data_IF_550924579002
#
_entry.id   IF_550924579002
#
_cell.length_a   1.000
_cell.length_b   1.000
_cell.length_c   1.000
_cell.angle_alpha   90.00
_cell.angle_beta   90.00
_cell.angle_gamma   90.00
#
_symmetry.space_group_name_H-M   'P 1'
#
loop_
_entity.id
_entity.type
_entity.pdbx_description
1 polymer ?
#
# COMPACT_ATOMS: atom_id res chain seq x y z
N UNK A 1 -25.51 8.46 17.65
CA UNK A 1 -25.08 7.45 18.05
C UNK A 1 -24.39 6.96 19.27
N UNK A 2 -24.16 5.93 20.40
CA UNK A 2 -23.69 5.81 21.20
C UNK A 2 -22.62 4.66 20.94
N UNK A 3 -21.49 5.03 21.30
CA UNK A 3 -20.00 4.04 21.04
C UNK A 3 -20.17 2.84 21.15
N UNK A 4 -19.93 1.56 20.56
CA UNK A 4 -20.38 0.61 20.35
C UNK A 4 -19.21 0.03 21.67
N UNK A 5 -19.83 -0.92 22.28
CA UNK A 5 -19.45 -1.39 23.61
C UNK A 5 -17.67 -2.16 23.16
N UNK A 6 -16.59 -1.88 23.71
CA UNK A 6 -15.28 -2.76 23.77
C UNK A 6 -15.44 -4.03 23.42
N UNK A 7 -15.09 -4.64 22.17
CA UNK A 7 -14.83 -5.50 21.85
C UNK A 7 -13.70 -5.84 21.13
N UNK A 8 -13.25 -7.38 20.93
CA UNK A 8 -11.85 -7.91 20.63
C UNK A 8 -11.91 -8.16 18.75
N UNK A 9 -11.16 -7.86 18.48
CA UNK A 9 -11.14 -8.11 16.71
C UNK A 9 -9.60 -8.85 16.68
N UNK A 10 -9.50 -9.33 16.17
CA UNK A 10 -8.44 -10.20 15.17
C UNK A 10 -8.34 -9.78 13.25
N UNK A 11 -7.04 -9.25 13.54
CA UNK A 11 -6.34 -8.36 12.11
C UNK A 11 -5.32 -9.41 11.74
N UNK A 12 -5.57 -10.38 10.37
CA UNK A 12 -4.67 -11.15 9.38
C UNK A 12 -3.91 -10.37 8.66
N UNK A 13 -2.67 -9.98 8.86
CA UNK A 13 -2.43 -9.04 7.85
C UNK A 13 -0.46 -9.40 7.29
N UNK A 14 -0.16 -10.58 8.04
CA UNK A 14 1.45 -10.71 7.96
C UNK A 14 1.49 -11.34 6.49
N UNK A 15 2.98 -10.92 5.78
CA UNK A 15 3.67 -11.69 4.48
C UNK A 15 4.18 -10.85 3.65
N UNK A 16 4.00 -9.33 3.79
CA UNK A 16 4.05 -8.14 2.91
C UNK A 16 3.96 -7.16 3.56
N UNK A 17 4.82 -5.71 3.11
CA UNK A 17 4.64 -4.45 3.58
C UNK A 17 2.83 -3.87 3.19
N UNK A 18 3.01 -4.77 1.88
CA UNK A 18 1.53 -4.11 1.02
C UNK A 18 0.22 -4.60 2.09
N UNK A 19 0.50 -5.43 2.77
CA UNK A 19 -0.72 -6.51 3.92
C UNK A 19 -0.60 -5.67 5.37
N UNK A 20 0.63 -5.75 5.73
CA UNK A 20 0.82 -5.34 7.17
C UNK A 20 0.88 -4.00 7.68
N UNK A 21 1.07 -3.29 6.60
CA UNK A 21 0.84 -1.62 7.19
C UNK A 21 -0.58 -1.45 7.21
N UNK A 22 -1.30 -1.23 5.99
CA UNK A 22 -2.55 -0.93 5.92
C UNK A 22 -3.30 -1.76 6.92
N UNK A 23 -2.81 -2.68 7.62
CA UNK A 23 -3.69 -3.74 8.97
C UNK A 23 -3.18 -3.16 10.11
N UNK A 24 -1.73 -2.91 10.39
CA UNK A 24 -1.40 -1.98 11.75
C UNK A 24 -2.21 -0.62 11.47
N UNK A 25 -2.42 0.22 10.51
CA UNK A 25 -3.36 1.24 10.66
C UNK A 25 -4.99 1.12 10.77
N UNK A 26 -5.25 -0.25 10.77
CA UNK A 26 -6.63 -0.32 10.81
C UNK A 26 -6.68 -0.88 12.58
N UNK A 27 -5.57 -1.85 13.22
CA UNK A 27 -4.99 -2.05 14.31
C UNK A 27 -5.08 -1.02 15.87
N UNK A 28 -4.15 0.43 14.75
CA UNK A 28 -4.09 1.68 15.76
C UNK A 28 -5.52 2.28 15.84
N UNK A 29 -6.55 2.14 15.27
CA UNK A 29 -7.67 2.90 14.58
C UNK A 29 -8.69 2.30 15.60
N UNK A 30 -8.67 1.12 15.85
CA UNK A 30 -9.68 -0.02 16.63
C UNK A 30 -9.14 0.40 18.35
N UNK A 31 -8.02 0.34 18.46
CA UNK A 31 -6.93 0.38 19.34
C UNK A 31 -7.05 1.79 20.29
N UNK A 32 -7.16 2.46 19.39
CA UNK A 32 -7.70 4.35 19.44
C UNK A 32 -9.08 4.39 20.42
N UNK A 33 -10.00 3.49 19.83
CA UNK A 33 -11.55 3.34 19.71
C UNK A 33 -11.86 2.45 21.19
N UNK A 34 -10.62 1.88 21.54
CA UNK A 34 -10.40 1.29 23.15
C UNK A 34 -11.21 -0.48 22.69
N UNK A 35 -10.56 -0.60 21.41
CA UNK A 35 -11.24 -1.89 21.83
C UNK A 35 -9.27 -2.61 21.47
N UNK A 36 -9.96 -4.16 21.90
CA UNK A 36 -8.53 -4.85 21.92
C UNK A 36 -8.18 -6.01 20.95
N UNK A 37 -7.15 -5.59 20.30
CA UNK A 37 -6.70 -6.21 18.71
C UNK A 37 -5.80 -6.87 19.00
N UNK A 38 -5.69 -8.16 18.44
CA UNK A 38 -4.75 -9.52 18.40
C UNK A 38 -4.21 -9.73 16.72
N UNK A 39 -3.03 -9.38 16.43
CA UNK A 39 -2.27 -9.20 15.70
C UNK A 39 -1.84 -10.62 14.89
N UNK A 40 -2.26 -10.97 13.07
CA UNK A 40 -1.72 -12.55 13.01
C UNK A 40 -1.07 -11.77 11.52
N UNK A 41 0.59 -12.47 11.75
CA UNK A 41 1.37 -12.16 11.08
C UNK A 41 2.40 -13.48 10.72
N UNK A 42 2.79 -13.45 9.30
CA UNK A 42 3.83 -14.39 9.11
C UNK A 42 5.11 -14.66 10.06
N UNK A 43 5.62 -15.94 9.41
CA UNK A 43 7.02 -16.15 9.88
C UNK A 43 8.36 -15.65 9.51
N UNK A 44 7.79 -14.24 8.70
CA UNK A 44 8.93 -13.92 7.42
C UNK A 44 9.67 -12.40 8.72
N UNK A 45 10.71 -11.92 8.15
CA UNK A 45 11.63 -10.99 9.37
C UNK A 45 10.63 -9.49 9.24
N UNK A 46 10.42 -9.45 7.98
CA UNK A 46 9.50 -8.23 7.74
C UNK A 46 8.00 -7.60 8.65
N UNK A 47 7.81 -8.95 9.27
CA UNK A 47 6.45 -8.36 9.72
C UNK A 47 7.11 -8.56 11.19
N UNK A 48 8.05 -9.15 11.76
CA UNK A 48 9.18 -8.99 13.11
C UNK A 48 9.26 -7.57 13.23
N UNK A 49 10.00 -7.10 12.78
CA UNK A 49 10.86 -6.02 12.11
C UNK A 49 9.31 -4.45 12.43
N UNK A 50 8.86 -5.15 11.91
CA UNK A 50 7.55 -3.96 11.69
C UNK A 50 6.68 -3.67 13.39
N UNK A 51 6.43 -4.76 14.21
CA UNK A 51 6.17 -4.96 15.16
C UNK A 51 6.83 -5.19 16.41
N UNK A 52 8.01 -4.07 15.88
CA UNK A 52 8.85 -3.86 16.61
C UNK A 52 8.56 -2.27 17.64
N UNK A 53 7.66 -1.65 16.45
CA UNK A 53 7.75 -0.34 16.64
C UNK A 53 6.69 -0.10 17.11
N UNK A 54 5.53 -1.24 17.30
CA UNK A 54 4.03 -1.68 17.86
C UNK A 54 3.65 -2.44 19.11
N UNK A 55 4.33 -2.29 20.08
CA UNK A 55 4.90 -2.90 21.81
C UNK A 55 3.32 -3.11 22.18
N UNK A 56 2.44 -2.21 21.96
CA UNK A 56 1.03 -2.51 22.29
C UNK A 56 0.06 -3.26 21.42
N UNK A 57 0.76 -4.44 20.43
CA UNK A 57 -0.11 -5.01 19.83
C UNK A 57 0.08 -6.47 20.16
N UNK A 58 -0.47 -7.16 20.49
CA UNK A 58 0.06 -8.81 20.73
C UNK A 58 -0.29 -9.32 19.26
N UNK A 59 0.91 -10.28 19.38
CA UNK A 59 0.81 -10.71 17.91
C UNK A 59 1.17 -12.23 18.01
N UNK A 60 0.64 -12.60 17.08
CA UNK A 60 0.34 -14.42 16.79
C UNK A 60 1.02 -14.95 15.26
N UNK A 61 2.34 -15.43 15.69
CA UNK A 61 2.58 -16.02 14.00
C UNK A 61 1.76 -17.38 13.62
N UNK A 62 1.65 -17.00 12.35
CA UNK A 62 0.68 -18.20 11.67
C UNK A 62 1.73 -19.17 11.22
N UNK A 63 1.83 -20.20 10.92
CA UNK A 63 2.16 -21.13 9.54
C UNK A 63 1.47 -20.97 8.38
N UNK A 64 2.71 -19.64 7.39
CA UNK A 64 2.15 -19.33 5.72
C UNK A 64 3.17 -19.55 4.67
N UNK A 65 2.04 -20.12 3.85
CA UNK A 65 2.77 -20.95 2.53
C UNK A 65 1.71 -20.02 1.60
N UNK A 66 2.52 -19.30 0.34
CA UNK A 66 2.04 -18.99 -0.79
C UNK A 66 1.58 -20.50 -2.11
N UNK A 67 0.27 -20.38 -2.21
CA UNK A 67 -0.18 -21.60 -3.02
C UNK A 67 0.89 -21.67 -4.12
N UNK A 68 1.30 -23.10 -4.72
CA UNK A 68 2.18 -22.84 -5.30
C UNK A 68 0.58 -22.98 -7.22
N UNK A 69 1.87 -22.66 -8.37
CA UNK A 69 1.15 -22.27 -9.45
C UNK A 69 0.87 -23.76 -9.97
N UNK A 70 1.23 -24.87 -10.10
CA UNK A 70 1.13 -26.24 -10.13
C UNK A 70 0.17 -27.20 -8.74
N UNK A 71 -0.85 -27.19 -8.67
CA UNK A 71 -1.98 -28.08 -8.27
C UNK A 71 -1.47 -29.63 -7.78
N UNK A 72 -0.65 -30.48 -8.27
CA UNK A 72 -0.64 -31.67 -8.86
C UNK A 72 0.95 -31.68 -7.85
N UNK A 73 1.46 -30.70 -7.67
CA UNK A 73 3.21 -30.33 -7.08
C UNK A 73 3.34 -31.35 -5.77
N UNK A 74 4.22 -31.49 -5.23
CA UNK A 74 4.46 -31.90 -3.59
C UNK A 74 4.66 -30.91 -2.99
N UNK A 75 4.71 -29.82 -3.48
CA UNK A 75 4.57 -28.08 -2.78
C UNK A 75 3.23 -28.26 -2.50
N UNK A 76 2.04 -28.39 -3.45
CA UNK A 76 0.82 -28.10 -3.17
C UNK A 76 0.19 -28.74 -1.53
N UNK A 77 0.67 -30.50 -1.51
CA UNK A 77 0.46 -30.79 -0.38
C UNK A 77 1.03 -30.64 1.27
N UNK A 78 2.43 -30.02 0.65
CA UNK A 78 2.94 -28.98 1.61
C UNK A 78 1.91 -27.93 2.16
N UNK A 79 1.53 -27.03 1.09
CA UNK A 79 0.60 -26.02 1.00
C UNK A 79 -0.92 -26.32 2.24
N UNK A 80 -1.34 -27.17 1.69
CA UNK A 80 -2.80 -27.97 2.07
C UNK A 80 -2.33 -28.43 3.62
N UNK A 81 -1.28 -28.67 3.82
CA UNK A 81 -0.97 -29.41 5.28
C UNK A 81 -0.40 -27.91 6.41
N UNK A 82 0.28 -26.68 5.45
CA UNK A 82 0.28 -25.95 6.65
C UNK A 82 -0.80 -24.95 6.61
N UNK A 83 -1.70 -24.99 5.52
CA UNK A 83 -2.95 -24.43 5.64
C UNK A 83 -3.96 -25.20 6.82
N UNK A 84 -3.87 -26.19 7.14
CA UNK A 84 -4.77 -27.21 8.02
C UNK A 84 -3.82 -26.71 9.45
N UNK A 85 -3.12 -26.48 9.53
CA UNK A 85 -1.99 -26.17 10.65
C UNK A 85 -2.35 -24.63 11.14
N UNK A 86 -2.35 -24.24 10.31
CA UNK A 86 -2.91 -22.76 10.65
C UNK A 86 -4.33 -22.46 11.20
N UNK A 87 -5.24 -23.20 10.40
CA UNK A 87 -6.48 -23.39 10.72
C UNK A 87 -6.60 -24.01 12.07
N UNK A 88 -5.99 -24.71 12.46
CA UNK A 88 -6.18 -25.37 13.52
C UNK A 88 -5.32 -24.87 15.09
N UNK A 89 -4.26 -23.96 14.56
CA UNK A 89 -3.95 -22.62 15.47
C UNK A 89 -5.13 -22.28 15.82
N UNK A 90 -5.69 -20.81 14.39
CA UNK A 90 -6.51 -19.78 14.69
C UNK A 90 -8.03 -20.87 15.60
N UNK A 91 -8.36 -21.96 15.45
CA UNK A 91 -9.55 -22.39 16.63
C UNK A 91 -8.58 -22.58 17.72
N UNK A 92 -7.37 -22.82 18.31
CA UNK A 92 -7.07 -22.81 19.50
C UNK A 92 -7.16 -21.53 20.63
N UNK A 93 -6.41 -20.36 19.31
CA UNK A 93 -6.56 -18.76 19.46
C UNK A 93 -7.91 -18.42 19.78
N UNK A 94 -8.76 -18.38 19.12
CA UNK A 94 -10.03 -17.85 18.85
C UNK A 94 -11.04 -18.51 20.19
N UNK A 95 -10.83 -19.71 20.71
CA UNK A 95 -11.06 -20.10 22.26
C UNK A 95 -11.01 -19.67 23.17
N UNK A 96 -8.87 -19.24 23.41
CA UNK A 96 -8.99 -18.43 24.38
C UNK A 96 -8.95 -16.84 23.98
N UNK A 97 -8.58 -16.12 22.76
CA UNK A 97 -9.33 -14.85 22.99
C UNK A 97 -10.63 -14.21 22.59
N UNK A 98 -11.14 -15.34 21.94
CA UNK A 98 -12.98 -15.11 22.10
C UNK A 98 -12.99 -13.58 21.47
N UNK A 99 -12.30 -13.74 19.81
CA UNK A 99 -12.93 -12.55 18.96
C UNK A 99 -14.16 -12.69 18.72
N UNK A 100 -14.64 -10.95 18.69
CA UNK A 100 -15.97 -10.59 17.73
C UNK A 100 -15.96 -10.29 16.48
N UNK A 101 -15.01 -10.54 16.02
CA UNK A 101 -14.66 -9.96 14.29
C UNK A 101 -13.33 -10.17 13.71
N UNK A 102 -13.06 -10.12 12.65
CA UNK A 102 -11.86 -11.26 11.74
C UNK A 102 -11.83 -10.33 10.85
N UNK A 103 -10.17 -9.92 10.56
CA UNK A 103 -10.25 -9.39 9.50
C UNK A 103 -8.95 -9.57 8.59
N UNK A 104 -9.18 -9.98 7.82
CA UNK A 104 -8.02 -10.17 6.72
C UNK A 104 -7.81 -9.93 5.64
N UNK A 105 -6.35 -8.97 5.84
CA UNK A 105 -5.98 -7.76 4.60
C UNK A 105 -4.97 -8.21 3.82
N UNK A 106 -5.18 -9.68 3.14
CA UNK A 106 -4.59 -10.41 2.11
C UNK A 106 -3.52 -11.48 2.42
N UNK A 107 -2.99 -12.19 1.50
CA UNK A 107 -2.14 -13.37 1.14
C UNK A 107 -2.88 -14.41 2.09
N UNK A 108 -1.95 -15.88 1.31
CA UNK A 108 -2.63 -16.99 2.38
C UNK A 108 -2.40 -16.81 3.99
N UNK A 109 -1.77 -15.50 4.55
CA UNK A 109 -1.93 -15.83 5.68
C UNK A 109 -3.49 -15.46 6.70
N UNK A 110 -4.45 -14.85 5.31
CA UNK A 110 -5.57 -14.24 5.98
C UNK A 110 -6.26 -15.67 5.53
N UNK A 111 -6.35 -16.12 4.59
CA UNK A 111 -7.26 -17.12 4.36
C UNK A 111 -7.62 -18.08 5.35
N UNK A 112 -7.26 -18.97 6.10
CA UNK A 112 -7.25 -19.57 7.19
C UNK A 112 -7.91 -18.96 8.16
N UNK A 113 -7.60 -17.95 9.01
CA UNK A 113 -8.25 -17.11 9.97
C UNK A 113 -9.43 -16.98 9.33
N UNK A 114 -10.05 -16.28 8.32
CA UNK A 114 -11.33 -16.27 7.30
C UNK A 114 -12.03 -17.39 7.91
N UNK A 115 -11.65 -18.44 7.42
CA UNK A 115 -12.69 -19.75 6.96
C UNK A 115 -12.87 -20.33 8.71
N UNK A 116 -11.74 -20.19 9.50
CA UNK A 116 -12.31 -20.41 10.68
C UNK A 116 -13.09 -19.25 11.97
N UNK A 117 -12.99 -18.28 11.22
CA UNK A 117 -14.11 -17.27 11.64
C UNK A 117 -15.44 -17.71 11.23
N UNK A 118 -15.54 -18.07 9.89
CA UNK A 118 -17.17 -18.24 9.12
C UNK A 118 -17.56 -19.58 9.77
N UNK A 119 -16.56 -20.67 9.94
CA UNK A 119 -17.23 -21.77 10.62
C UNK A 119 -17.92 -21.44 12.39
N UNK A 120 -17.54 -20.42 12.84
CA UNK A 120 -17.58 -20.30 14.24
C UNK A 120 -19.22 -19.16 14.07
N UNK A 121 -19.30 -18.39 13.33
CA UNK A 121 -20.34 -17.46 12.95
C UNK A 121 -20.27 -16.30 12.99
N UNK A 122 -18.95 -15.84 13.08
CA UNK A 122 -17.94 -14.84 13.59
C UNK A 122 -18.29 -13.89 12.28
N UNK A 123 -18.63 -12.49 12.04
CA UNK A 123 -18.39 -11.44 11.13
C UNK A 123 -16.68 -11.38 10.38
N UNK A 124 -16.57 -11.58 9.36
CA UNK A 124 -15.49 -11.45 8.99
C UNK A 124 -14.87 -11.04 7.45
N UNK A 125 -13.90 -10.15 7.34
CA UNK A 125 -13.88 -9.44 6.30
C UNK A 125 -12.33 -9.73 5.69
N UNK A 126 -12.45 -9.39 4.50
CA UNK A 126 -11.31 -9.41 3.61
C UNK A 126 -10.92 -8.41 3.21
N UNK A 127 -9.64 -7.45 3.10
CA UNK A 127 -9.19 -6.39 2.24
C UNK A 127 -8.79 -6.18 1.21
N UNK A 128 -8.92 -6.12 0.15
CA UNK A 128 -8.26 -6.05 -1.34
C UNK A 128 -8.09 -4.90 -1.25
N UNK A 129 -6.82 -4.56 -1.45
CA UNK A 129 -6.01 -3.40 -1.81
C UNK A 129 -5.63 -2.47 -3.52
N UNK A 130 -5.76 -3.60 -4.21
CA UNK A 130 -4.97 -3.80 -6.16
C UNK A 130 -6.78 -3.95 -6.64
N UNK A 131 -6.59 -3.00 -7.71
CA UNK A 131 -7.57 -3.49 -8.52
C UNK A 131 -7.95 -4.51 -9.53
N UNK A 132 -7.30 -5.73 -9.16
CA UNK A 132 -6.93 -6.41 -8.90
C UNK A 132 -6.91 -8.05 -8.61
N UNK A 133 -7.85 -8.71 -7.54
CA UNK A 133 -7.92 -9.06 -6.27
C UNK A 133 -6.64 -10.46 -7.06
N UNK A 134 -5.51 -10.46 -5.23
CA UNK A 134 -5.25 -11.67 -5.22
C UNK A 134 -5.40 -13.52 -4.97
N UNK A 135 -5.00 -14.28 -5.56
CA UNK A 135 -5.33 -15.48 -5.73
C UNK A 135 -6.10 -15.77 -3.98
N UNK A 136 -5.28 -15.54 -2.92
CA UNK A 136 -5.82 -15.76 -1.65
C UNK A 136 -7.19 -15.02 -1.30
N UNK A 137 -7.44 -13.85 -1.49
CA UNK A 137 -8.41 -12.55 -1.30
C UNK A 137 -9.68 -13.57 -2.02
N UNK A 138 -9.49 -13.69 -3.60
CA UNK A 138 -10.79 -14.72 -4.28
C UNK A 138 -11.02 -16.18 -3.66
N UNK A 139 -10.02 -16.52 -2.90
CA UNK A 139 -10.44 -17.34 -2.33
C UNK A 139 -11.46 -17.38 -0.62
N UNK A 140 -10.71 -15.95 0.04
CA UNK A 140 -11.00 -16.17 1.15
C UNK A 140 -12.54 -15.28 1.06
N UNK A 141 -12.82 -14.34 0.37
CA UNK A 141 -14.08 -13.99 -0.27
C UNK A 141 -14.86 -14.79 -0.55
N UNK A 142 -15.07 -15.93 -0.47
CA UNK A 142 -16.31 -16.94 -0.84
C UNK A 142 -16.32 -17.11 0.78
N UNK A 143 -16.02 -16.97 1.93
CA UNK A 143 -16.30 -17.37 3.58
C UNK A 143 -16.46 -15.43 4.03
N UNK A 144 -15.95 -14.51 3.42
CA UNK A 144 -15.97 -13.39 4.52
C UNK A 144 -17.33 -12.89 4.06
N UNK A 145 -17.69 -12.63 5.10
CA UNK A 145 -19.13 -11.31 5.49
C UNK A 145 -19.00 -10.73 4.33
N UNK A 146 -18.70 -9.80 3.96
CA UNK A 146 -17.82 -8.94 2.85
C UNK A 146 -16.45 -8.37 2.90
N UNK A 147 -16.63 -8.09 1.32
CA UNK A 147 -14.96 -7.50 0.86
C UNK A 147 -14.84 -6.15 0.91
N UNK A 148 -13.67 -5.90 1.69
CA UNK A 148 -13.78 -4.49 1.96
C UNK A 148 -12.59 -4.20 0.69
N UNK A 149 -12.77 -3.12 -0.34
CA UNK A 149 -12.14 -2.92 -1.83
C UNK A 149 -11.78 -1.40 -1.50
N UNK A 150 -10.33 -1.30 -2.09
CA UNK A 150 -9.42 -0.10 -2.21
C UNK A 150 -9.92 0.67 -3.28
N UNK A 151 -10.60 -0.18 -4.81
CA UNK A 151 -10.55 0.50 -5.72
C UNK A 151 -12.23 -0.08 -6.29
N UNK A 152 -13.04 0.78 -6.35
CA UNK A 152 -14.54 0.40 -6.61
C UNK A 152 -14.51 -0.34 -8.32
N UNK A 153 -13.80 0.29 -9.22
CA UNK A 153 -13.61 -1.18 -9.91
C UNK A 153 -13.27 -2.66 -9.66
N UNK A 154 -12.25 -3.00 -8.52
CA UNK A 154 -12.49 -4.28 -7.62
C UNK A 154 -13.86 -4.67 -7.49
N UNK A 155 -15.16 -4.62 -7.48
CA UNK A 155 -16.32 -4.46 -7.20
C UNK A 155 -16.17 -5.95 -8.25
N UNK A 156 -16.09 -5.55 -9.38
CA UNK A 156 -16.41 -6.30 -10.91
C UNK A 156 -15.95 -7.74 -10.86
N UNK A 157 -14.73 -8.02 -9.65
CA UNK A 157 -13.87 -9.28 -9.90
C UNK A 157 -14.56 -9.84 -8.36
N UNK A 158 -15.30 -9.54 -8.12
CA UNK A 158 -15.48 -10.09 -6.86
C UNK A 158 -17.87 -9.99 -7.00
N UNK A 159 -18.19 -10.87 -8.14
CA UNK A 159 -19.65 -10.72 -8.42
C UNK A 159 -20.65 -11.64 -7.74
N UNK A 160 -19.76 -12.20 -6.53
CA UNK A 160 -21.23 -13.01 -5.97
C UNK A 160 -20.38 -12.44 -4.39
N UNK A 161 -20.01 -11.37 -4.00
CA UNK A 161 -19.43 -10.74 -2.95
C UNK A 161 -19.93 -9.59 -2.25
N UNK A 162 -20.52 -9.41 -1.09
CA UNK A 162 -20.77 -8.03 -0.79
C UNK A 162 -19.56 -7.33 -0.58
N UNK A 163 -19.34 -6.45 -1.40
CA UNK A 163 -18.35 -5.45 -1.57
C UNK A 163 -18.79 -4.13 -1.22
N UNK A 164 -17.56 -3.08 -0.20
CA UNK A 164 -17.64 -2.15 0.37
C UNK A 164 -16.43 -1.47 -0.22
N UNK A 165 -16.67 -0.09 -0.37
CA UNK A 165 -15.38 0.71 -0.73
C UNK A 165 -14.93 1.03 0.69
N UNK A 166 -13.91 0.69 1.02
CA UNK A 166 -13.40 1.67 2.20
C UNK A 166 -12.13 2.61 1.78
N UNK A 167 -11.70 2.00 0.67
CA UNK A 167 -10.18 2.71 0.22
C UNK A 167 -8.93 1.62 1.02
N UNK A 168 -7.88 2.09 0.61
CA UNK A 168 -6.64 1.15 1.05
C UNK A 168 -6.33 1.99 2.21
N UNK A 169 -6.06 1.23 3.84
CA UNK A 169 -5.26 2.39 4.83
C UNK A 169 -4.06 2.48 4.33
N UNK A 170 -3.79 3.68 5.00
CA UNK A 170 -2.65 4.36 4.86
C UNK A 170 -1.69 3.95 6.45
N UNK A 171 -0.64 3.76 6.75
CA UNK A 171 0.43 3.68 7.82
C UNK A 171 -0.49 5.08 8.04
N UNK A 172 -0.38 5.29 9.98
CA UNK A 172 -0.56 6.43 10.35
C UNK A 172 0.76 7.21 10.50
N UNK A 173 2.34 6.43 11.13
CA UNK A 173 3.23 7.33 11.03
C UNK A 173 3.42 8.12 9.32
N UNK A 174 2.64 8.02 8.56
CA UNK A 174 2.73 8.65 7.33
C UNK A 174 2.50 10.29 7.92
N UNK A 175 1.98 10.70 9.31
CA UNK A 175 1.52 12.21 9.09
C UNK A 175 0.37 12.19 8.27
N UNK A 176 0.65 14.07 8.64
CA UNK A 176 -0.57 14.69 7.80
C UNK A 176 1.10 15.70 6.64
N UNK A 177 -0.10 16.40 5.50
CA UNK A 177 1.06 17.15 4.98
C UNK A 177 1.54 18.21 5.78
N UNK A 178 3.05 18.77 5.53
CA UNK A 178 4.00 19.73 6.05
C UNK A 178 4.03 20.54 5.42
N UNK A 179 3.97 22.02 5.90
CA UNK A 179 4.75 22.72 5.25
C UNK A 179 5.80 23.17 4.24
N UNK A 180 5.71 23.36 3.08
CA UNK A 180 6.65 22.88 2.15
C UNK A 180 8.30 23.60 2.33
N UNK A 181 8.05 24.12 2.89
CA UNK A 181 9.56 25.27 3.56
C UNK A 181 10.21 24.38 4.78
N UNK A 182 9.04 23.85 5.88
CA UNK A 182 10.03 23.17 6.51
C UNK A 182 10.14 21.62 6.21
N UNK A 183 9.41 21.23 5.10
CA UNK A 183 9.90 19.64 4.33
C UNK A 183 10.86 19.56 3.61
N UNK A 184 11.55 20.86 3.04
CA UNK A 184 12.58 21.10 1.86
C UNK A 184 13.68 21.17 2.79
N UNK A 185 13.40 22.36 4.19
CA UNK A 185 15.19 22.11 5.24
C UNK A 185 15.22 20.35 5.70
N UNK A 186 14.71 19.65 5.45
CA UNK A 186 15.32 18.58 5.61
C UNK A 186 16.03 17.63 4.51
N UNK A 187 15.57 18.09 3.24
CA UNK A 187 16.15 18.05 2.01
C UNK A 187 17.92 18.91 1.70
N UNK A 188 17.48 19.66 2.66
CA UNK A 188 18.64 21.05 2.32
C UNK A 188 18.43 21.21 0.54
N UNK A 189 17.35 21.58 0.19
CA UNK A 189 16.65 21.95 -1.17
C UNK A 189 16.26 23.01 -1.51
N UNK A 190 16.19 24.19 -1.93
CA UNK A 190 15.69 25.31 -2.46
C UNK A 190 13.94 25.09 -2.72
N UNK A 191 13.47 25.83 -1.21
CA UNK A 191 12.03 25.71 -1.66
C UNK A 191 11.18 26.74 -3.06
N UNK A 192 11.86 27.68 -3.74
CA UNK A 192 11.38 27.83 -4.75
C UNK A 192 11.54 27.31 -6.32
N UNK A 193 11.78 25.95 -5.86
CA UNK A 193 12.30 25.44 -7.12
C UNK A 193 11.29 24.34 -7.18
N UNK A 194 10.87 23.73 -7.96
CA UNK A 194 9.96 22.53 -8.76
C UNK A 194 10.48 21.08 -7.98
N UNK A 195 10.38 20.42 -7.35
CA UNK A 195 10.84 19.59 -7.02
C UNK A 195 10.19 17.94 -7.40
N UNK A 196 11.06 16.91 -7.60
CA UNK A 196 10.56 15.85 -8.31
C UNK A 196 10.88 14.54 -7.09
N UNK A 197 9.95 14.44 -6.77
CA UNK A 197 10.28 12.89 -5.65
C UNK A 197 10.18 11.61 -6.71
N UNK A 198 11.25 10.85 -6.74
CA UNK A 198 11.41 9.77 -7.44
C UNK A 198 11.60 8.36 -6.61
N UNK A 199 10.64 7.41 -6.25
CA UNK A 199 10.65 6.08 -5.26
C UNK A 199 10.26 5.09 -5.98
N UNK A 200 10.54 3.77 -6.23
CA UNK A 200 10.80 2.35 -6.06
C UNK A 200 9.71 1.78 -5.12
N UNK A 201 9.23 2.52 -4.05
CA UNK A 201 8.55 1.55 -2.61
C UNK A 201 9.68 1.57 -2.29
N UNK A 202 9.68 0.68 -0.56
CA UNK A 202 10.59 0.30 -0.07
C UNK A 202 11.62 -0.80 -0.51
N UNK A 203 11.61 -1.84 -1.73
CA UNK A 203 12.62 -2.16 -2.32
C UNK A 203 13.47 -1.71 -3.56
N UNK A 204 12.90 -0.21 -3.77
CA UNK A 204 13.39 0.44 -4.84
C UNK A 204 12.85 0.05 -6.14
N UNK A 205 13.58 0.19 -7.51
CA UNK A 205 13.22 0.00 -8.72
C UNK A 205 14.25 0.05 -9.77
N UNK A 206 15.41 -0.48 -9.85
CA UNK A 206 16.08 -0.35 -10.47
C UNK A 206 15.77 -0.20 -12.07
N UNK A 207 15.23 -0.41 -12.69
CA UNK A 207 13.92 -0.02 -14.01
C UNK A 207 14.32 1.56 -13.96
N UNK A 208 13.31 2.02 -12.87
CA UNK A 208 12.67 3.30 -12.94
C UNK A 208 14.36 4.40 -12.81
N UNK A 209 15.31 4.08 -11.77
CA UNK A 209 16.38 4.38 -11.31
C UNK A 209 17.59 4.58 -13.29
N UNK A 210 17.47 3.60 -13.74
CA UNK A 210 18.16 3.45 -14.61
C UNK A 210 17.47 4.42 -16.07
N UNK A 211 15.99 4.52 -16.04
CA UNK A 211 15.38 5.19 -17.14
C UNK A 211 15.67 7.01 -16.59
N UNK A 212 15.64 7.26 -15.32
CA UNK A 212 16.05 8.56 -14.69
C UNK A 212 17.52 9.05 -15.12
N UNK A 213 18.15 8.33 -14.65
CA UNK A 213 19.81 8.34 -15.16
C UNK A 213 19.84 9.28 -16.85
N UNK A 214 19.46 8.07 -17.83
CA UNK A 214 19.41 8.67 -19.21
C UNK A 214 18.75 9.42 -19.38
N UNK A 215 17.66 9.83 -18.44
CA UNK A 215 16.96 11.82 -18.66
C UNK A 215 17.70 12.54 -18.28
N UNK A 216 18.51 12.34 -16.94
CA UNK A 216 19.07 13.13 -16.08
C UNK A 216 19.96 14.22 -17.25
N UNK A 217 20.85 13.93 -18.36
CA UNK A 217 21.25 14.69 -18.78
C UNK A 217 20.62 15.48 -19.86
N UNK A 218 19.48 15.46 -19.97
CA UNK A 218 17.86 16.22 -20.73
C UNK A 218 17.43 17.38 -19.77
N UNK A 219 17.65 16.84 -18.54
CA UNK A 219 16.52 17.50 -17.70
C UNK A 219 17.81 18.19 -16.61
N UNK A 220 19.00 18.41 -17.03
CA UNK A 220 19.83 19.37 -17.02
C UNK A 220 19.76 20.29 -17.37
N UNK A 221 19.87 21.76 -16.70
CA UNK A 221 19.26 23.19 -16.53
C UNK A 221 17.78 23.90 -16.63
N UNK A 222 16.79 22.72 -16.43
CA UNK A 222 15.90 22.99 -16.72
C UNK A 222 14.82 23.87 -15.51
N UNK A 223 15.74 24.16 -14.62
CA UNK A 223 15.40 24.68 -12.88
C UNK A 223 14.96 23.68 -12.07
N UNK A 224 14.89 22.29 -12.38
CA UNK A 224 14.50 21.52 -11.41
C UNK A 224 15.44 20.67 -9.94
N UNK A 225 14.77 19.92 -9.35
CA UNK A 225 15.42 19.14 -8.27
C UNK A 225 14.77 17.91 -8.00
N UNK A 226 15.70 17.29 -7.60
CA UNK A 226 15.43 15.72 -7.64
C UNK A 226 15.19 14.98 -6.20
N UNK A 227 14.43 14.89 -5.21
CA UNK A 227 14.55 13.72 -4.47
C UNK A 227 14.36 12.28 -4.85
N UNK A 228 15.92 11.47 -4.68
CA UNK A 228 15.33 9.87 -5.10
C UNK A 228 15.63 9.09 -4.11
N UNK A 229 14.79 8.42 -4.12
CA UNK A 229 14.91 7.39 -3.14
C UNK A 229 14.87 5.72 -3.76
N UNK A 230 16.35 5.41 -3.98
CA UNK A 230 17.00 4.36 -5.08
C UNK A 230 16.82 3.18 -4.75
N UNK A 231 16.26 2.62 -3.40
CA UNK A 231 16.54 1.34 -3.16
C UNK A 231 18.13 1.57 -2.59
N UNK A 232 18.78 0.08 -1.44
CA UNK A 232 20.21 -0.50 -1.65
C UNK A 232 21.00 -0.28 -2.69
N UNK A 233 20.70 0.15 -3.69
CA UNK A 233 21.78 -0.33 -4.29
C UNK A 233 22.51 0.69 -5.64
N UNK A 234 21.15 1.47 -5.64
CA UNK A 234 22.07 2.47 -6.92
C UNK A 234 21.90 4.08 -6.31
N UNK A 235 22.30 3.89 -5.43
CA UNK A 235 22.28 5.26 -4.16
C UNK A 235 23.53 6.49 -4.92
N UNK A 236 24.33 6.04 -4.68
CA UNK A 236 26.00 6.27 -5.28
C UNK A 236 25.92 6.77 -6.94
N UNK A 237 25.09 5.67 -7.46
CA UNK A 237 25.12 6.17 -8.94
C UNK A 237 24.34 6.89 -8.99
N UNK A 238 23.07 7.23 -8.44
CA UNK A 238 21.79 8.02 -8.46
C UNK A 238 22.66 9.71 -8.40
N UNK A 239 23.50 9.63 -7.19
CA UNK A 239 24.52 10.74 -6.59
C UNK A 239 25.17 11.40 -7.67
N UNK A 240 26.39 10.68 -7.95
CA UNK A 240 26.84 10.64 -9.05
C UNK A 240 26.34 11.32 -10.64
N UNK A 241 25.53 10.63 -10.98
CA UNK A 241 24.63 10.91 -12.40
C UNK A 241 24.38 12.55 -12.31
N UNK A 242 23.54 12.63 -10.89
CA UNK A 242 22.77 14.23 -11.06
C UNK A 242 24.43 15.51 -10.60
N UNK A 243 24.92 15.08 -9.92
CA UNK A 243 26.50 15.85 -9.88
C UNK A 243 26.68 15.92 -10.95
N UNK A 244 26.95 15.05 -11.77
CA UNK A 244 27.58 15.23 -13.32
C UNK A 244 26.94 16.42 -14.23
N UNK A 245 25.33 16.28 -13.56
CA UNK A 245 24.28 17.07 -14.82
C UNK A 245 23.97 18.16 -14.22
N UNK A 246 25.23 18.70 -12.82
CA UNK A 246 24.51 20.09 -12.46
C UNK A 246 22.88 19.99 -11.87
N UNK A 247 22.29 18.69 -11.30
CA UNK A 247 21.40 18.85 -10.86
C UNK A 247 21.10 18.63 -9.45
N UNK A 248 20.10 20.06 -8.63
CA UNK A 248 20.51 20.12 -7.27
C UNK A 248 19.43 18.69 -6.96
N UNK A 249 19.77 17.75 -5.72
CA UNK A 249 19.41 16.35 -5.59
C UNK A 249 19.69 16.29 -3.81
N UNK A 250 18.68 15.66 -3.45
CA UNK A 250 18.88 14.82 -2.10
C UNK A 250 19.15 13.02 -2.50
N UNK A 251 19.51 12.25 -2.22
CA UNK A 251 19.48 10.68 -2.55
C UNK A 251 19.39 10.05 -1.22
N UNK A 252 18.93 9.04 -1.31
CA UNK A 252 19.29 8.28 -0.36
C UNK A 252 18.42 6.47 -0.58
N UNK A 253 18.50 5.61 0.05
CA UNK A 253 18.42 4.15 -0.34
C UNK A 253 16.84 4.13 0.31
N UNK A 254 17.06 5.34 1.24
CA UNK A 254 15.54 4.82 1.71
C UNK A 254 15.02 5.95 2.72
N UNK A 255 14.00 6.76 2.75
CA UNK A 255 13.33 7.60 3.76
C UNK A 255 11.96 7.52 4.68
N UNK A 256 12.92 7.73 6.03
CA UNK A 256 11.30 6.91 7.01
C UNK A 256 10.00 7.58 7.30
N UNK A 257 10.11 9.37 6.72
CA UNK A 257 9.86 10.23 7.15
C UNK A 257 8.96 10.43 5.72
N UNK A 258 8.25 9.71 4.89
CA UNK A 258 7.51 9.67 3.61
C UNK A 258 6.67 10.85 3.51
N UNK A 259 6.08 11.59 4.55
CA UNK A 259 5.21 13.07 4.51
C UNK A 259 6.40 13.64 4.58
N UNK A 260 7.97 13.94 4.78
CA UNK A 260 8.72 15.28 4.40
C UNK A 260 8.90 15.30 2.53
N UNK A 261 9.37 14.04 1.80
CA UNK A 261 9.44 14.02 0.98
C UNK A 261 7.92 14.19 0.10
N UNK A 262 7.17 13.52 0.68
CA UNK A 262 5.31 13.88 -0.63
C UNK A 262 5.27 15.24 -0.01
N UNK A 263 5.35 16.26 0.88
CA UNK A 263 5.46 17.44 1.07
C UNK A 263 5.94 18.39 0.39
N UNK A 264 7.03 18.10 0.17
CA UNK A 264 8.53 18.81 -0.30
C UNK A 264 8.36 18.08 -2.21
N UNK A 265 7.47 18.06 -2.67
CA UNK A 265 7.15 17.29 -4.18
C UNK A 265 6.31 18.01 -5.10
N UNK A 266 6.46 18.37 -6.02
CA UNK A 266 5.53 18.56 -7.06
C UNK A 266 4.99 17.59 -8.00
N UNK A 267 5.72 16.55 -7.87
CA UNK A 267 5.00 15.86 -9.17
C UNK A 267 6.14 14.49 -8.52
N UNK A 268 5.52 12.65 -8.26
CA UNK A 268 6.05 12.03 -8.26
C UNK A 268 6.11 11.20 -8.96
N UNK A 269 7.77 10.27 -9.35
CA UNK A 269 7.55 9.27 -10.01
C UNK A 269 7.48 7.63 -9.47
N UNK A 270 6.94 7.08 -9.67
CA UNK A 270 7.17 5.56 -8.35
C UNK A 270 6.25 4.52 -9.42
N UNK A 271 6.32 3.10 -8.45
CA UNK A 271 5.84 2.09 -9.17
C UNK A 271 3.86 2.37 -8.59
N UNK A 272 3.26 1.41 -8.94
CA UNK A 272 1.94 1.78 -8.65
C UNK A 272 1.28 0.44 -7.90
N UNK A 273 2.44 0.35 -7.02
CA UNK A 273 1.44 -0.50 -5.80
C UNK A 273 0.35 0.07 -4.88
N UNK A 274 -0.53 -0.32 -4.55
CA UNK A 274 -2.00 -0.01 -3.78
C UNK A 274 -1.59 1.30 -3.32
N UNK A 275 -0.91 0.57 -1.68
CA UNK A 275 -0.41 1.58 -0.18
C UNK A 275 0.38 2.59 -1.18
N UNK A 276 1.27 2.54 -1.83
CA UNK A 276 1.90 3.93 -2.68
C UNK A 276 1.25 4.82 -3.44
N UNK A 277 0.60 4.53 -4.13
CA UNK A 277 -1.00 4.46 -4.93
C UNK A 277 -2.11 5.75 -3.60
N UNK A 278 -1.76 4.96 -2.57
CA UNK A 278 -2.95 5.39 -1.28
C UNK A 278 -1.97 6.57 -0.56
N UNK A 279 -1.20 6.49 -0.49
CA UNK A 279 -0.17 7.74 0.34
C UNK A 279 -0.11 8.69 -0.68
N UNK A 280 0.53 8.58 -2.21
CA UNK A 280 0.28 9.62 -2.98
C UNK A 280 -1.23 10.81 -3.25
N UNK A 281 -2.15 9.56 -3.06
CA UNK A 281 -3.48 10.24 -3.10
C UNK A 281 -3.65 10.88 -1.86
N UNK A 282 -3.46 10.55 -0.54
CA UNK A 282 -3.99 11.23 0.58
C UNK A 282 -2.76 13.11 0.98
N UNK A 283 -1.61 12.72 -0.16
CA UNK A 283 -0.90 13.81 -0.35
C UNK A 283 -1.45 14.93 -1.31
N UNK A 284 -1.85 14.14 -2.69
CA UNK A 284 -2.43 15.10 -3.91
C UNK A 284 -1.51 15.20 -4.55
N UNK A 285 -0.59 14.03 -4.63
CA UNK A 285 0.44 14.57 -5.63
C UNK A 285 0.25 13.66 -6.96
N UNK A 286 0.34 14.73 -8.23
CA UNK A 286 0.44 14.69 -9.73
C UNK A 286 1.66 13.23 -9.60
N UNK A 287 1.08 12.32 -10.61
CA UNK A 287 2.18 11.38 -10.60
C UNK A 287 2.35 11.03 -12.04
N UNK A 288 3.51 10.25 -12.05
CA UNK A 288 3.89 9.70 -13.61
C UNK A 288 4.28 7.90 -13.05
N UNK A 289 3.10 7.27 -12.89
CA UNK A 289 3.17 6.03 -12.76
C UNK A 289 3.65 4.56 -13.93
N UNK A 290 4.91 3.87 -13.20
CA UNK A 290 5.59 3.18 -13.86
C UNK A 290 5.41 1.79 -13.46
N UNK A 291 4.55 1.35 -13.84
CA UNK A 291 4.54 -0.19 -13.03
C UNK A 291 5.15 -1.47 -12.97
N UNK A 292 5.63 -1.89 -12.38
CA UNK A 292 6.20 -3.12 -12.17
C UNK A 292 5.97 -4.18 -13.34
N UNK A 293 6.81 -4.25 -14.07
CA UNK A 293 6.51 -5.28 -15.37
C UNK A 293 6.19 -6.90 -15.17
N UNK A 294 6.89 -7.39 -13.95
CA UNK A 294 6.71 -8.85 -13.16
C UNK A 294 5.48 -8.82 -12.02
N UNK A 295 4.88 -7.83 -12.04
CA UNK A 295 3.77 -7.82 -10.85
C UNK A 295 2.46 -8.77 -10.97
N UNK A 296 2.42 -9.91 -10.03
CA UNK A 296 1.50 -11.03 -10.35
C UNK A 296 0.30 -10.57 -10.89
N UNK A 297 -0.19 -11.07 -12.10
CA UNK A 297 -1.57 -10.70 -12.84
C UNK A 297 -2.00 -9.45 -13.18
N UNK A 298 -0.97 -8.57 -13.69
CA UNK A 298 -0.18 -7.35 -14.03
C UNK A 298 -1.25 -6.57 -12.83
N UNK A 299 -1.22 -6.34 -11.71
CA UNK A 299 -1.67 -5.62 -10.29
C UNK A 299 -1.06 -4.45 -10.64
N UNK A 300 -0.28 -4.04 -10.82
CA UNK A 300 0.20 -2.65 -10.99
C UNK A 300 -0.29 -1.83 -11.58
N UNK A 301 -0.07 -2.52 -13.24
CA UNK A 301 -0.67 -1.83 -14.28
C UNK A 301 -2.13 -1.70 -14.11
N UNK A 302 -3.12 -2.60 -13.60
CA UNK A 302 -4.40 -2.33 -13.32
C UNK A 302 -4.20 -0.64 -12.63
N UNK A 303 -3.90 -1.31 -11.53
CA UNK A 303 -4.33 0.00 -10.66
C UNK A 303 -3.72 1.64 -11.21
N UNK A 304 -2.70 1.50 -11.93
CA UNK A 304 -2.40 2.85 -12.64
C UNK A 304 -3.27 3.31 -13.35
N UNK A 305 -3.60 2.03 -14.36
CA UNK A 305 -4.47 2.76 -15.14
C UNK A 305 -5.95 3.19 -14.76
N UNK A 306 -6.59 3.14 -13.54
CA UNK A 306 -7.89 3.79 -12.50
C UNK A 306 -7.07 5.21 -12.22
N UNK A 307 -5.71 5.45 -12.29
CA UNK A 307 -5.93 6.73 -12.00
C UNK A 307 -5.19 7.47 -12.70
N UNK A 308 -4.94 6.87 -14.54
CA UNK A 308 -4.33 7.71 -15.65
C UNK A 308 -6.10 7.63 -16.41
N UNK A 309 -7.03 7.13 -16.29
CA UNK A 309 -8.12 7.27 -16.50
C UNK A 309 -8.94 8.27 -16.08
N UNK A 310 -8.34 8.25 -14.47
CA UNK A 310 -9.13 9.69 -13.84
C UNK A 310 -8.67 10.89 -13.98
N UNK A 311 -7.16 10.84 -15.14
CA UNK A 311 -6.49 11.96 -14.71
C UNK A 311 -5.81 12.40 -13.92
N UNK A 312 -5.28 11.74 -12.71
CA UNK A 312 -4.93 11.66 -11.82
C UNK A 312 -3.15 10.99 -12.13
N UNK A 313 -2.75 10.74 -12.89
CA UNK A 313 -1.51 10.53 -13.37
C UNK A 313 -1.03 9.89 -14.97
N UNK A 314 0.23 10.24 -15.23
CA UNK A 314 0.18 9.24 -16.39
C UNK A 314 0.84 8.19 -16.05
N UNK A 315 0.69 7.87 -17.26
CA UNK A 315 0.97 6.08 -16.93
C UNK A 315 2.22 5.95 -18.32
N UNK A 316 3.22 5.59 -17.93
CA UNK A 316 4.24 5.20 -18.61
C UNK A 316 4.87 3.48 -18.60
N UNK A 317 5.13 2.95 -19.51
CA UNK A 317 5.08 1.49 -19.65
C UNK A 317 6.74 1.20 -19.72
N UNK A 318 7.33 1.05 -18.94
CA UNK A 318 9.28 0.76 -18.82
C UNK A 318 9.86 0.10 -19.39
N UNK A 319 9.02 -0.65 -20.37
CA UNK A 319 9.91 -1.24 -21.52
C UNK A 319 9.73 0.01 -23.06
N UNK A 320 8.88 0.95 -23.00
CA UNK A 320 8.67 1.92 -24.05
C UNK A 320 8.91 2.95 -23.61
N UNK A 321 9.27 3.23 -22.71
CA UNK A 321 9.82 4.91 -22.40
C UNK A 321 11.04 5.01 -22.80
N UNK A 322 11.36 6.02 -23.90
CA UNK A 322 12.47 6.71 -24.50
C UNK A 322 13.05 7.78 -23.32
N UNK A 323 14.36 7.81 -23.00
CA UNK A 323 14.57 9.00 -21.84
C UNK A 323 14.46 10.48 -22.33
N UNK A 324 14.66 10.85 -23.77
CA UNK A 324 13.80 12.08 -24.47
C UNK A 324 12.69 12.20 -23.74
N UNK A 325 10.91 11.21 -24.55
CA UNK A 325 10.00 11.37 -24.01
C UNK A 325 9.70 11.32 -22.50
N UNK A 326 10.41 10.36 -21.93
CA UNK A 326 10.01 10.55 -20.17
C UNK A 326 10.71 12.13 -19.84
N UNK A 327 11.99 12.32 -20.07
CA UNK A 327 12.60 13.67 -20.07
C UNK A 327 11.38 15.08 -20.03
N UNK A 328 10.92 15.28 -21.13
CA UNK A 328 10.11 16.03 -21.62
C UNK A 328 8.89 16.00 -21.06
N UNK A 329 8.04 14.66 -20.62
CA UNK A 329 7.37 14.63 -19.79
C UNK A 329 6.77 15.16 -18.35
N UNK A 330 8.34 15.22 -17.66
CA UNK A 330 8.50 15.14 -16.60
C UNK A 330 8.66 17.16 -16.72
N UNK A 331 9.02 17.47 -17.32
CA UNK A 331 9.75 18.99 -17.41
C UNK A 331 8.12 19.52 -17.83
N UNK A 332 7.60 19.11 -19.12
CA UNK A 332 6.22 19.97 -19.52
C UNK A 332 5.16 19.29 -18.13
N UNK A 333 5.06 18.48 -16.87
CA UNK A 333 4.35 18.72 -15.93
C UNK A 333 4.65 19.65 -14.92
N UNK A 334 5.79 19.63 -14.81
CA UNK A 334 6.58 20.65 -13.62
C UNK A 334 6.42 21.67 -14.06
N UNK A 335 5.96 22.35 -15.60
CA UNK A 335 5.67 23.67 -15.99
C UNK A 335 4.46 24.20 -15.87
N UNK A 336 3.67 22.23 -16.20
CA UNK A 336 2.31 23.24 -16.17
C UNK A 336 1.10 23.15 -15.29
N UNK A 337 1.38 24.06 -14.20
CA UNK A 337 0.58 24.46 -12.85
C UNK A 337 -0.96 23.87 -12.71
N UNK A 338 -1.37 24.53 -14.08
CA UNK A 338 -2.75 23.96 -14.21
C UNK A 338 -3.53 22.50 -14.18
N UNK A 339 -2.50 21.65 -15.00
CA UNK A 339 -2.49 20.17 -15.09
C UNK A 339 -2.42 19.90 -13.57
N UNK A 340 -1.12 20.07 -13.02
CA UNK A 340 -1.11 19.84 -11.68
C UNK A 340 -1.86 20.02 -10.81
N UNK A 341 -2.65 20.91 -10.42
CA UNK A 341 -3.38 21.15 -10.05
C UNK A 341 -4.84 19.98 -10.21
N UNK A 342 -5.32 20.19 -11.12
CA UNK A 342 -6.11 19.41 -11.65
C UNK A 342 -5.86 17.37 -11.23
N UNK A 343 -4.37 17.49 -11.73
CA UNK A 343 -4.01 16.22 -11.49
C UNK A 343 -4.08 15.72 -9.80
N UNK A 344 -4.09 16.60 -8.80
CA UNK A 344 -3.99 16.84 -7.41
C UNK A 344 -5.42 16.92 -6.87
N UNK A 345 -6.35 17.59 -7.90
CA UNK A 345 -7.56 17.29 -7.14
C UNK A 345 -7.90 15.79 -7.39
N UNK A 346 -8.12 15.33 -8.74
CA UNK A 346 -8.32 14.19 -8.92
C UNK A 346 -7.76 12.57 -8.20
N UNK A 347 -6.59 13.07 -8.15
CA UNK A 347 -5.93 12.57 -7.21
C UNK A 347 -6.50 11.81 -5.90
N UNK A 348 -6.62 13.40 -5.02
CA UNK A 348 -7.55 13.16 -3.72
C UNK A 348 -8.63 12.44 -3.75
N UNK A 349 -9.76 12.38 -4.93
CA UNK A 349 -11.00 11.45 -5.28
C UNK A 349 -10.95 10.97 -5.20
N UNK A 350 -9.64 9.35 -5.89
CA UNK A 350 -9.40 8.32 -5.60
C UNK A 350 -9.24 7.41 -4.78
N UNK A 351 -8.25 8.10 -3.20
CA UNK A 351 -8.52 7.37 -2.33
C UNK A 351 -8.67 8.03 -1.03
N UNK A 352 -10.29 8.05 -0.56
CA UNK A 352 -10.48 8.32 0.54
C UNK A 352 -9.55 8.04 1.78
N UNK A 353 -9.21 9.48 2.32
CA UNK A 353 -8.33 9.81 3.43
C UNK A 353 -8.66 8.87 4.78
N UNK A 354 -9.42 8.68 4.51
CA UNK A 354 -10.35 8.18 6.07
C UNK A 354 -10.13 6.66 5.83
N UNK A 355 -9.46 5.77 5.21
CA UNK A 355 -9.59 4.59 4.59
C UNK A 355 -9.88 3.60 6.27
N UNK A 356 -8.57 3.96 6.48
CA UNK A 356 -8.85 3.18 7.92
C UNK A 356 -10.23 3.05 9.40
N UNK A 357 -10.21 4.35 9.55
CA UNK A 357 -11.57 4.70 10.21
C UNK A 357 -12.65 4.20 9.08
N UNK A 358 -12.86 4.03 7.85
CA UNK A 358 -13.89 3.69 7.23
C UNK A 358 -13.90 1.63 7.59
N UNK A 359 -12.87 0.85 7.43
CA UNK A 359 -12.61 -0.83 7.86
C UNK A 359 -13.13 -0.32 9.03
N UNK A 360 -12.86 0.42 10.37
CA UNK A 360 -12.97 0.08 11.56
C UNK A 360 -15.03 0.01 11.30
N UNK A 361 -15.03 0.86 10.79
CA UNK A 361 -16.40 1.57 11.20
C UNK A 361 -17.60 0.30 10.97
N UNK A 362 -16.89 -0.59 9.32
CA UNK A 362 -17.64 -1.78 9.15
C UNK A 362 -17.70 -2.75 9.69
N UNK A 363 -16.46 -3.24 10.91
CA UNK A 363 -16.38 -4.01 11.74
C UNK A 363 -17.09 -3.70 13.00
N UNK A 364 -17.26 -2.76 13.52
CA UNK A 364 -17.60 -2.22 14.20
C UNK A 364 -19.58 -2.40 14.67
N UNK A 365 -19.96 -2.11 13.16
CA UNK A 365 -21.30 -1.89 12.95
C UNK A 365 -21.79 -3.71 12.56
N UNK A 366 -20.59 -4.73 12.01
CA UNK A 366 -20.81 -5.89 11.59
C UNK A 366 -21.24 -6.57 13.16
N UNK A 367 -20.18 -6.09 14.67
CA UNK A 367 -20.38 -7.12 15.83
C UNK A 367 -21.60 -6.26 16.81
N UNK A 368 -22.20 -4.89 16.22
CA UNK A 368 -23.14 -4.62 16.70
C UNK A 368 -24.30 -5.65 16.59
N UNK A 369 -24.78 -5.51 14.99
CA UNK A 369 -25.34 -6.44 14.45
C UNK A 369 -25.74 -7.94 15.38
N UNK A 370 -24.47 -8.49 15.22
CA UNK A 370 -24.40 -9.48 15.50
C UNK A 370 -24.29 -9.76 17.15
N UNK A 371 -24.43 -8.85 17.67
CA UNK A 371 -25.01 -8.86 19.43
C UNK A 371 -26.50 -8.60 19.29
N UNK A 372 -27.46 -8.13 18.17
CA UNK A 372 -28.49 -8.14 18.42
C UNK A 372 -29.59 -9.07 18.51
#
# INVERSE_FOLDING_TARGET
>A
MSQPSPFRAIIACGGTGGHLFPGLAVAETLHDRGHEVLLFVSEKEIDATALRDHPEFRAEKLPSVGMPSNIVSPAFVGFIRRFWESYSQCKKIYRKFRPSVVLGMGGFTSTAPILAARMKGLPCFVHESNAIPGRANRLAAKFATSVLIGFEETRQRFPSANCVNTGTPVRRNLGSPLERAEAMKVFGLDPSRHTLLVTGGSQGASGINQLLFKSAPILAGSGIQIIHLTGKNDDRLAAANYQRDDIPHYVAPFHHRMEEAYSASDLVISRAGASSLSEISKFGLPSILIPYPFATDDHQKANAEIYSQAGAAELVAEKEASPEIFANLIATLLKDSDKRDKMSALARKIAPGAAASNVADVMEKAVWEASK
#
